data_IF_515077920036
#
_entry.id   IF_515077920036
#
_cell.length_a   1.000
_cell.length_b   1.000
_cell.length_c   1.000
_cell.angle_alpha   90.00
_cell.angle_beta   90.00
_cell.angle_gamma   90.00
#
_symmetry.space_group_name_H-M   'P 1'
#
loop_
_entity.id
_entity.type
_entity.pdbx_description
1 polymer ?
#
# COMPACT_ATOMS: atom_id res chain seq x y z
N UNK A 1 17.53 28.65 -3.16
CA UNK A 1 17.41 28.75 -3.01
C UNK A 1 16.63 27.50 -3.33
N UNK A 2 16.80 28.07 -3.22
CA UNK A 2 16.27 27.09 -2.88
C UNK A 2 15.60 26.39 -3.44
N UNK A 3 15.76 25.95 -3.46
CA UNK A 3 15.95 25.50 -3.33
C UNK A 3 15.50 24.77 -2.95
N UNK A 4 15.44 24.84 -2.89
CA UNK A 4 15.24 24.42 -3.09
C UNK A 4 15.10 23.42 -2.45
N UNK A 5 15.40 23.01 -2.60
CA UNK A 5 15.41 22.95 -2.32
C UNK A 5 14.98 22.34 -2.13
N UNK A 6 15.03 22.30 -2.17
CA UNK A 6 14.64 21.77 -2.08
C UNK A 6 14.40 21.01 -2.07
N UNK A 7 14.86 21.09 -2.18
CA UNK A 7 14.30 20.67 -1.60
C UNK A 7 14.10 19.77 -1.81
N UNK A 8 14.25 19.49 -1.58
CA UNK A 8 14.16 19.07 -0.93
C UNK A 8 13.63 18.71 -0.85
N UNK A 9 14.11 18.33 -0.73
CA UNK A 9 14.05 18.34 -0.04
C UNK A 9 13.59 17.36 0.28
N UNK A 10 13.63 17.59 0.48
CA UNK A 10 12.96 16.93 0.68
C UNK A 10 12.95 16.29 1.22
N UNK A 11 13.24 16.28 2.09
CA UNK A 11 13.44 15.70 1.87
C UNK A 11 13.27 15.11 2.41
N UNK A 12 13.67 15.38 3.22
CA UNK A 12 12.76 14.27 4.31
C UNK A 12 11.99 13.71 3.40
N UNK A 13 11.40 12.37 3.41
CA UNK A 13 10.39 11.75 2.67
C UNK A 13 9.19 11.91 2.81
N UNK A 14 8.18 12.52 2.32
CA UNK A 14 6.51 12.22 2.63
C UNK A 14 6.28 11.68 1.72
N UNK A 15 6.13 10.36 2.25
CA UNK A 15 5.21 9.20 1.58
C UNK A 15 4.10 9.85 0.66
N UNK A 16 3.18 10.98 1.13
CA UNK A 16 2.44 11.10 -0.18
C UNK A 16 2.97 11.67 -1.17
N UNK A 17 3.79 12.73 -0.84
CA UNK A 17 4.93 12.69 -2.35
C UNK A 17 5.53 11.73 -3.19
N UNK A 18 5.84 11.02 -2.22
CA UNK A 18 6.27 9.73 -2.99
C UNK A 18 5.61 8.43 -3.63
N UNK A 19 4.08 8.91 -3.53
CA UNK A 19 3.29 7.94 -3.72
C UNK A 19 3.31 6.46 -2.69
N UNK A 20 3.97 6.98 -1.47
CA UNK A 20 3.81 5.73 -0.29
C UNK A 20 2.50 5.88 0.29
N UNK A 21 1.75 5.36 -0.05
CA UNK A 21 0.73 5.33 1.40
C UNK A 21 -0.09 3.57 1.96
N UNK A 22 -0.35 3.65 3.44
CA UNK A 22 -1.04 2.39 4.11
C UNK A 22 -1.86 1.47 2.50
N UNK A 23 -1.70 0.66 2.50
CA UNK A 23 -2.92 -0.04 1.65
C UNK A 23 -4.12 0.16 1.77
N UNK A 24 -4.39 0.48 3.20
CA UNK A 24 -6.10 0.80 3.68
C UNK A 24 -6.40 1.97 3.43
N UNK A 25 -5.33 2.70 2.76
CA UNK A 25 -5.83 4.06 2.03
C UNK A 25 -5.99 3.63 0.58
N UNK A 26 -5.80 2.80 -0.06
CA UNK A 26 -5.72 2.77 -1.35
C UNK A 26 -6.98 2.91 -2.18
N UNK A 27 -7.39 3.32 -2.81
CA UNK A 27 -9.11 3.93 -2.95
C UNK A 27 -9.26 3.07 -3.96
N UNK A 28 -11.05 2.42 -3.70
CA UNK A 28 -11.27 1.11 -4.28
C UNK A 28 -11.26 1.31 -5.83
N UNK A 29 -11.02 0.42 -6.60
CA UNK A 29 -10.39 0.53 -7.95
C UNK A 29 -9.03 0.76 -8.56
N UNK A 30 -8.28 1.27 -7.42
CA UNK A 30 -6.68 1.69 -7.84
C UNK A 30 -5.85 0.51 -7.43
N UNK A 31 -4.86 0.62 -8.07
CA UNK A 31 -3.58 -0.43 -7.58
C UNK A 31 -2.27 0.39 -7.24
N UNK A 32 -1.76 -0.37 -6.64
CA UNK A 32 -0.43 -0.08 -5.82
C UNK A 32 0.66 -1.18 -6.29
N UNK A 33 1.98 -0.49 -5.48
CA UNK A 33 2.78 -1.57 -5.70
C UNK A 33 3.50 -1.82 -4.31
N UNK A 34 3.48 -2.86 -3.58
CA UNK A 34 4.28 -3.04 -2.28
C UNK A 34 5.13 -2.65 -2.10
N UNK A 35 5.67 -2.00 -1.59
CA UNK A 35 7.01 -1.12 -1.17
C UNK A 35 7.61 -1.57 0.86
N UNK A 36 6.80 -1.60 1.22
CA UNK A 36 7.37 -1.84 2.65
C UNK A 36 6.30 -2.58 3.62
N UNK A 37 6.77 -3.77 4.51
CA UNK A 37 6.12 -4.14 5.39
C UNK A 37 6.69 -3.79 6.72
N UNK A 38 5.40 -3.23 7.37
CA UNK A 38 6.41 -2.90 8.39
C UNK A 38 5.82 -3.70 10.08
N UNK A 39 5.26 -4.71 9.34
CA UNK A 39 4.72 -5.94 10.90
C UNK A 39 5.86 -6.77 10.66
N UNK A 40 6.19 -7.33 11.68
CA UNK A 40 7.40 -7.81 12.47
C UNK A 40 6.75 -9.31 12.94
N UNK A 41 7.35 -10.26 12.74
CA UNK A 41 7.35 -11.81 13.72
C UNK A 41 5.91 -12.76 12.37
N UNK A 42 5.21 -13.49 13.47
CA UNK A 42 4.36 -13.49 12.64
C UNK A 42 3.41 -12.91 11.99
N UNK A 43 3.04 -12.29 12.12
CA UNK A 43 2.19 -11.26 11.20
C UNK A 43 3.19 -10.89 9.67
N UNK A 44 4.15 -10.83 9.74
CA UNK A 44 5.07 -10.30 8.47
C UNK A 44 5.20 -11.39 7.68
N UNK A 45 5.22 -12.60 8.03
CA UNK A 45 5.12 -13.96 8.03
C UNK A 45 3.94 -14.31 6.91
N UNK A 46 3.19 -13.60 7.94
CA UNK A 46 1.89 -14.42 6.74
C UNK A 46 1.27 -13.61 6.09
N UNK A 47 1.75 -12.13 5.91
CA UNK A 47 1.30 -11.36 4.81
C UNK A 47 2.10 -11.46 3.67
N UNK A 48 3.89 -12.31 3.75
CA UNK A 48 4.46 -13.02 2.79
C UNK A 48 3.83 -13.79 2.01
N UNK A 49 3.25 -14.63 3.21
CA UNK A 49 2.53 -16.09 2.56
C UNK A 49 1.37 -15.68 1.75
N UNK A 50 1.11 -14.73 2.26
CA UNK A 50 -0.58 -14.09 1.04
C UNK A 50 0.16 -13.38 -0.04
N UNK A 51 0.90 -13.52 -0.70
CA UNK A 51 2.05 -13.10 -1.63
C UNK A 51 2.17 -11.57 -1.74
N UNK A 52 1.91 -11.02 -0.41
CA UNK A 52 2.97 -9.18 0.03
C UNK A 52 3.54 -9.17 -0.27
N UNK A 53 4.91 -9.74 -1.01
CA UNK A 53 6.03 -9.50 -1.03
C UNK A 53 6.66 -8.25 -2.22
N UNK A 54 7.26 -7.68 -1.74
CA UNK A 54 8.44 -6.54 -2.26
C UNK A 54 8.09 -6.26 -3.95
N UNK A 55 7.57 -5.10 -4.52
CA UNK A 55 7.21 -5.21 -5.59
C UNK A 55 5.82 -6.13 -6.16
N UNK A 56 5.27 -6.40 -5.78
CA UNK A 56 3.72 -6.83 -5.86
C UNK A 56 2.69 -6.22 -5.86
N UNK A 57 2.54 -6.15 -6.88
CA UNK A 57 0.72 -5.44 -7.90
C UNK A 57 0.00 -5.88 -6.76
N UNK A 58 -1.26 -4.58 -6.54
CA UNK A 58 -2.30 -5.35 -5.40
C UNK A 58 -3.32 -4.36 -5.69
N UNK A 59 -4.17 -4.47 -5.98
CA UNK A 59 -5.85 -3.82 -6.49
C UNK A 59 -6.86 -3.80 -5.20
N UNK A 60 -7.27 -2.85 -5.08
CA UNK A 60 -8.45 -2.83 -3.86
C UNK A 60 -9.34 -2.62 -4.64
N UNK A 61 -10.32 -3.91 -4.29
CA UNK A 61 -11.36 -3.97 -4.94
C UNK A 61 -12.65 -3.72 -4.29
N UNK A 62 -13.05 -3.95 -2.93
CA UNK A 62 -14.06 -3.57 -2.51
C UNK A 62 -13.95 -3.70 -0.68
N UNK A 63 -14.79 -3.05 0.02
CA UNK A 63 -14.84 -3.25 1.30
C UNK A 63 -15.96 -3.92 1.53
N UNK A 64 -16.38 -4.45 3.20
CA UNK A 64 -17.37 -5.21 3.65
C UNK A 64 -18.21 -3.84 3.47
N UNK A 65 -19.31 -4.18 3.92
CA UNK A 65 -20.57 -3.44 4.13
C UNK A 65 -20.45 -2.51 5.86
N UNK A 66 -19.57 -3.33 6.12
CA UNK A 66 -19.08 -2.19 7.20
C UNK A 66 -17.80 -1.60 7.10
N UNK A 67 -16.98 -1.78 6.18
CA UNK A 67 -16.01 -1.04 6.03
C UNK A 67 -14.99 -0.94 6.22
N UNK A 68 -14.86 -2.69 6.88
CA UNK A 68 -13.72 -3.50 7.42
C UNK A 68 -14.03 -5.58 7.01
N UNK A 69 -13.42 -6.07 6.42
CA UNK A 69 -12.14 -5.75 5.72
C UNK A 69 -12.17 -5.49 4.15
N UNK A 70 -11.48 -5.02 3.74
CA UNK A 70 -11.34 -5.41 2.43
C UNK A 70 -10.61 -5.61 1.70
N UNK A 71 -10.93 -6.46 0.49
CA UNK A 71 -11.20 -7.08 -0.20
C UNK A 71 -10.14 -6.53 -1.23
N UNK A 72 -8.74 -6.90 -1.74
CA UNK A 72 -7.44 -7.27 -2.64
C UNK A 72 -7.24 -8.02 -3.27
N UNK A 73 -6.82 -8.01 -4.71
CA UNK A 73 -6.36 -8.57 -5.35
C UNK A 73 -5.04 -8.60 -5.78
N UNK A 74 -4.61 -9.72 -5.13
CA UNK A 74 -2.92 -10.17 -5.03
C UNK A 74 -2.49 -11.44 -6.06
N UNK A 75 -1.70 -10.93 -7.13
CA UNK A 75 -0.86 -12.23 -8.09
C UNK A 75 -2.30 -13.15 -8.38
N UNK A 76 -3.42 -12.58 -8.65
CA UNK A 76 -4.62 -13.74 -9.18
C UNK A 76 -5.43 -13.73 -8.38
N UNK A 77 -5.06 -13.97 -6.56
CA UNK A 77 -6.28 -14.53 -5.66
C UNK A 77 -6.63 -12.97 -4.76
N UNK A 78 -7.85 -13.78 -4.56
CA UNK A 78 -8.57 -12.34 -3.82
C UNK A 78 -8.45 -12.43 -2.30
N UNK A 79 -7.80 -11.72 -1.36
CA UNK A 79 -7.97 -11.78 0.10
C UNK A 79 -8.57 -10.97 0.74
N UNK A 80 -9.05 -10.98 1.87
CA UNK A 80 -9.80 -9.83 2.59
C UNK A 80 -8.44 -9.32 3.77
N UNK A 81 -7.90 -8.16 3.60
CA UNK A 81 -7.36 -7.63 5.40
C UNK A 81 -7.83 -7.02 5.83
N UNK A 82 -7.64 -6.91 7.34
CA UNK A 82 -8.62 -5.88 8.25
C UNK A 82 -7.22 -4.40 8.36
N UNK A 83 -8.62 -3.64 7.75
CA UNK A 83 -7.81 -2.22 8.17
C UNK A 83 -6.42 -1.91 8.87
N UNK A 84 -6.08 -2.94 10.63
CA UNK A 84 -5.42 -2.55 11.01
C UNK A 84 -4.45 -3.64 10.16
N UNK A 85 -4.26 -4.69 9.68
CA UNK A 85 -3.15 -5.44 8.78
C UNK A 85 -2.51 -4.62 7.47
N UNK A 86 -3.74 -3.85 7.55
CA UNK A 86 -3.30 -3.50 5.50
C UNK A 86 -2.65 -2.36 5.95
N UNK A 87 -2.68 -1.05 7.14
CA UNK A 87 -1.96 0.04 7.24
C UNK A 87 -0.76 -0.41 7.56
N UNK A 88 -0.31 -1.59 7.85
CA UNK A 88 0.76 -1.36 8.04
C UNK A 88 1.77 -2.06 6.68
N UNK A 89 1.00 -2.09 5.68
CA UNK A 89 2.00 -2.46 4.46
C UNK A 89 1.45 -1.35 3.89
N UNK A 90 2.97 -0.93 3.25
CA UNK A 90 3.02 0.31 2.50
C UNK A 90 2.79 0.05 1.12
N UNK A 91 2.56 0.89 0.05
CA UNK A 91 2.32 0.90 -1.15
C UNK A 91 2.19 2.03 -2.10
N UNK A 92 3.07 1.67 -3.44
CA UNK A 92 3.42 3.09 -4.29
C UNK A 92 2.08 3.25 -5.19
N UNK A 93 1.14 4.65 -5.13
CA UNK A 93 0.37 4.24 -5.80
C UNK A 93 0.85 4.52 -7.60
N UNK A 94 -0.02 3.65 -8.14
CA UNK A 94 0.34 3.57 -9.83
C UNK A 94 -0.36 4.66 -10.25
N UNK A 95 -0.19 5.82 -11.15
CA UNK A 95 -0.87 6.78 -11.61
C UNK A 95 -1.16 6.55 -13.22
N UNK A 96 -2.13 6.37 -13.39
CA UNK A 96 -2.75 6.34 -15.12
C UNK A 96 -3.32 7.08 -15.12
N UNK A 97 -3.10 8.18 -15.51
CA UNK A 97 -3.24 9.50 -16.10
C UNK A 97 -2.09 9.55 -16.73
N UNK A 98 -2.46 9.77 -17.74
CA UNK A 98 -1.38 9.95 -18.62
C UNK A 98 -2.01 10.88 -19.43
#
# INVERSE_FOLDING_TARGET
MARRQARQENLGVDPVKNGLIPLNKLSIGSCGTVKMLTQKGPARRRMLDLGLVLDTPVEALRKSPYGDPTAYRIRGAVIALRAEEASRILVETISVDD
#
